data_IF_852291328301
#
_entry.id   IF_852291328301
#
_cell.length_a   1.000
_cell.length_b   1.000
_cell.length_c   1.000
_cell.angle_alpha   90.00
_cell.angle_beta   90.00
_cell.angle_gamma   90.00
#
_symmetry.space_group_name_H-M   'P 1'
#
loop_
_entity.id
_entity.type
_entity.pdbx_description
1 polymer ?
#
# COMPACT_ATOMS: atom_id res chain seq x y z
N UNK A 1 8.21 -4.62 -9.53
CA UNK A 1 7.08 -5.39 -9.30
C UNK A 1 6.02 -4.46 -9.14
N UNK A 2 4.83 -4.94 -9.85
CA UNK A 2 3.34 -4.01 -9.49
C UNK A 2 2.74 -4.51 -8.80
N UNK A 3 1.69 -3.63 -8.35
CA UNK A 3 0.83 -3.74 -6.98
C UNK A 3 -0.77 -3.56 -7.91
N UNK A 4 -1.39 -4.54 -7.21
CA UNK A 4 -2.23 -4.62 -7.56
C UNK A 4 -3.35 -3.76 -7.09
N UNK A 5 -4.60 -3.34 -7.69
CA UNK A 5 -5.56 -2.65 -6.74
C UNK A 5 -6.37 -3.37 -5.25
N UNK A 6 -6.30 -5.04 -5.66
CA UNK A 6 -6.95 -5.79 -4.42
C UNK A 6 -5.88 -5.54 -3.17
N UNK A 7 -4.46 -5.50 -4.08
CA UNK A 7 -3.35 -5.62 -2.81
C UNK A 7 -3.03 -4.49 -2.37
N UNK A 8 -3.24 -3.32 -3.03
CA UNK A 8 -3.70 -1.57 -2.37
C UNK A 8 -4.27 -1.75 -1.71
N UNK A 9 -5.46 -1.84 -1.76
CA UNK A 9 -6.44 -2.42 -0.50
C UNK A 9 -6.16 -3.10 0.29
N UNK A 10 -5.89 -4.17 0.55
CA UNK A 10 -5.52 -5.04 1.67
C UNK A 10 -4.37 -4.18 2.35
N UNK A 11 -3.44 -3.85 1.53
CA UNK A 11 -1.98 -3.19 2.69
C UNK A 11 -2.73 -1.89 3.26
N UNK A 12 -3.31 -1.14 2.35
CA UNK A 12 -3.99 -0.43 2.79
C UNK A 12 -4.79 -0.34 4.10
N UNK A 13 -5.56 -1.31 4.60
CA UNK A 13 -6.60 -1.86 5.46
C UNK A 13 -5.91 -1.94 6.66
N UNK A 14 -4.56 -3.11 6.15
CA UNK A 14 -3.39 -3.33 7.51
C UNK A 14 -2.73 -2.48 7.65
N UNK A 15 -2.34 -1.23 7.11
CA UNK A 15 -1.94 -0.18 7.81
C UNK A 15 -2.59 0.41 8.53
N UNK A 16 -3.88 0.63 8.35
CA UNK A 16 -4.60 1.39 9.42
C UNK A 16 -5.17 0.78 10.60
N UNK A 17 -5.35 -0.94 10.17
CA UNK A 17 -5.59 -2.03 11.66
C UNK A 17 -3.68 -2.14 12.62
N UNK A 18 -2.57 -1.81 11.82
CA UNK A 18 -1.75 -1.59 12.60
C UNK A 18 -1.19 -3.28 12.04
N UNK A 19 -1.53 -4.28 13.23
CA UNK A 19 -1.77 -5.77 13.17
C UNK A 19 -2.44 -6.30 13.40
N UNK A 20 -2.94 -7.47 12.32
CA UNK A 20 -4.39 -7.73 11.72
C UNK A 20 -4.29 -9.40 11.19
N UNK A 21 -5.33 -10.12 12.00
CA UNK A 21 -5.55 -11.28 11.09
C UNK A 21 -6.13 -10.67 9.76
N UNK A 22 -6.34 -11.95 8.74
CA UNK A 22 -6.92 -11.93 7.44
C UNK A 22 -8.47 -11.51 7.73
N UNK A 23 -9.36 -12.35 8.84
CA UNK A 23 -10.18 -11.60 9.20
C UNK A 23 -10.59 -10.44 9.61
N UNK A 24 -9.40 -9.94 10.07
CA UNK A 24 -9.95 -8.33 10.50
C UNK A 24 -9.40 -7.56 9.63
N UNK A 25 -9.09 -7.60 8.56
CA UNK A 25 -8.76 -7.14 7.24
C UNK A 25 -10.01 -7.25 6.13
N UNK A 26 -10.16 -8.68 6.33
CA UNK A 26 -11.49 -9.10 5.74
C UNK A 26 -12.75 -7.64 6.06
N UNK A 27 -13.10 -7.70 7.12
CA UNK A 27 -14.14 -7.16 7.98
C UNK A 27 -13.76 -5.12 7.78
N UNK A 28 -12.63 -4.87 7.73
CA UNK A 28 -11.95 -3.60 7.90
C UNK A 28 -12.83 -3.42 6.32
N UNK A 29 -12.30 -3.82 5.03
CA UNK A 29 -12.72 -3.99 3.91
C UNK A 29 -14.05 -4.06 3.10
N UNK A 30 -14.54 -5.05 4.31
CA UNK A 30 -16.07 -5.37 4.32
C UNK A 30 -16.83 -4.25 4.32
N UNK A 31 -16.63 -3.07 5.01
CA UNK A 31 -17.27 -1.84 5.33
C UNK A 31 -17.46 -1.17 4.16
N UNK A 32 -16.62 -1.09 2.67
CA UNK A 32 -16.72 -0.61 1.79
C UNK A 32 -17.57 -1.34 0.75
N UNK A 33 -16.85 -2.65 0.56
CA UNK A 33 -17.63 -3.55 -0.16
C UNK A 33 -17.26 -4.99 0.21
N UNK A 34 -18.34 -5.82 0.04
CA UNK A 34 -18.01 -7.27 0.61
C UNK A 34 -17.17 -8.03 -0.47
N UNK A 35 -16.61 -9.10 0.56
CA UNK A 35 -15.09 -9.41 0.05
C UNK A 35 -14.60 -10.69 1.19
N UNK A 36 -14.71 -11.88 -0.06
CA UNK A 36 -14.85 -13.16 0.91
C UNK A 36 -13.40 -13.34 1.01
N UNK A 37 -13.51 -14.39 2.71
CA UNK A 37 -11.82 -14.10 3.65
C UNK A 37 -11.10 -14.86 2.58
N UNK A 38 -11.34 -16.13 1.80
CA UNK A 38 -10.38 -16.54 0.88
C UNK A 38 -9.78 -15.81 -0.31
N UNK A 39 -10.40 -15.04 -0.89
CA UNK A 39 -9.65 -13.69 -1.36
C UNK A 39 -8.61 -12.63 -0.52
N UNK A 40 -9.12 -12.51 0.54
CA UNK A 40 -8.58 -11.80 0.87
C UNK A 40 -7.09 -12.49 1.82
N UNK A 41 -7.23 -13.75 2.20
CA UNK A 41 -6.74 -14.95 2.28
C UNK A 41 -5.06 -14.59 1.25
N UNK A 42 -5.80 -15.31 0.25
CA UNK A 42 -4.42 -15.38 -0.95
C UNK A 42 -3.95 -14.08 -1.44
N UNK A 43 -4.47 -12.74 -1.12
CA UNK A 43 -3.81 -11.59 -1.75
C UNK A 43 -2.77 -11.31 -0.17
N UNK A 44 -2.74 -11.84 0.86
CA UNK A 44 -1.90 -11.52 2.05
C UNK A 44 -0.99 -12.56 1.76
N UNK A 45 -1.27 -13.42 1.57
CA UNK A 45 0.27 -14.64 0.83
C UNK A 45 1.00 -14.28 -0.23
N UNK A 46 0.10 -13.46 -1.24
CA UNK A 46 0.98 -12.70 -2.34
C UNK A 46 1.71 -11.28 -1.61
N UNK A 47 1.08 -11.18 -0.77
CA UNK A 47 2.25 -10.07 -0.36
C UNK A 47 2.92 -10.46 0.43
N UNK A 48 2.92 -11.49 1.30
CA UNK A 48 4.01 -11.95 2.18
C UNK A 48 5.21 -12.23 1.30
N UNK A 49 4.76 -13.24 -0.09
CA UNK A 49 5.84 -13.67 -0.74
C UNK A 49 6.35 -12.34 -1.74
N UNK A 50 6.07 -11.61 -1.98
CA UNK A 50 6.59 -10.07 -2.35
C UNK A 50 7.03 -9.46 -1.19
N UNK A 51 7.55 -9.69 -0.11
CA UNK A 51 7.78 -9.12 0.90
C UNK A 51 7.71 -7.95 1.39
N UNK A 52 6.20 -7.69 1.58
CA UNK A 52 5.68 -6.20 1.40
C UNK A 52 4.84 -6.34 2.97
N UNK A 53 4.31 -7.55 3.55
CA UNK A 53 4.07 -7.98 4.69
C UNK A 53 4.88 -9.05 5.99
N UNK A 54 5.20 -8.77 6.93
CA UNK A 54 5.30 -9.78 7.53
C UNK A 54 4.06 -10.36 8.33
N UNK A 55 4.45 -11.54 8.50
CA UNK A 55 3.50 -12.78 9.08
C UNK A 55 4.28 -13.54 10.61
N UNK A 56 3.18 -13.56 11.32
CA UNK A 56 3.46 -13.57 12.61
C UNK A 56 2.70 -15.32 12.96
N UNK A 57 2.98 -16.26 13.43
CA UNK A 57 2.23 -17.55 13.55
C UNK A 57 1.44 -17.35 14.79
N UNK A 58 0.29 -17.33 15.35
CA UNK A 58 0.14 -16.97 16.91
C UNK A 58 -1.15 -18.11 17.19
N UNK A 59 -0.89 -18.97 18.24
CA UNK A 59 -1.56 -20.40 18.84
C UNK A 59 -2.32 -19.72 19.42
N UNK A 60 -3.45 -19.98 19.87
CA UNK A 60 -4.60 -19.70 20.46
C UNK A 60 -5.68 -20.72 20.97
N UNK A 61 -6.61 -20.34 21.33
CA UNK A 61 -8.26 -21.53 21.32
C UNK A 61 -8.69 -22.16 20.13
N UNK A 62 -8.56 -21.17 19.29
CA UNK A 62 -9.31 -21.80 18.07
C UNK A 62 -7.74 -22.44 16.69
N UNK A 63 -7.05 -22.59 17.66
CA UNK A 63 -5.62 -23.06 16.70
C UNK A 63 -4.55 -22.28 16.67
N UNK A 64 -4.04 -22.32 15.26
CA UNK A 64 -3.18 -21.71 14.51
C UNK A 64 -3.76 -20.36 13.92
N UNK A 65 -3.29 -18.88 13.71
CA UNK A 65 -3.49 -18.13 12.97
C UNK A 65 -2.31 -17.28 12.59
N UNK A 66 -2.50 -16.66 11.55
CA UNK A 66 -1.53 -15.53 11.64
C UNK A 66 -2.04 -14.63 11.83
N UNK A 67 -0.62 -13.31 12.17
CA UNK A 67 -1.29 -12.36 12.37
C UNK A 67 0.04 -11.49 11.25
N UNK A 68 -0.69 -10.41 10.34
CA UNK A 68 -0.25 -9.71 9.37
C UNK A 68 0.64 -8.11 9.60
N UNK A 69 1.44 -7.75 9.33
CA UNK A 69 2.05 -6.46 9.69
C UNK A 69 2.64 -5.87 8.13
N UNK A 70 2.11 -4.74 8.33
CA UNK A 70 2.72 -4.02 6.58
C UNK A 70 4.22 -3.33 7.06
N UNK A 71 5.18 -4.12 6.28
CA UNK A 71 6.65 -4.14 6.60
C UNK A 71 6.94 -4.50 5.14
N UNK A 72 6.94 -3.61 4.28
CA UNK A 72 7.50 -3.68 2.91
C UNK A 72 9.19 -2.65 3.41
N UNK A 73 9.62 -3.16 2.58
CA UNK A 73 11.00 -2.43 2.63
C UNK A 73 11.26 -1.34 2.12
N UNK A 74 11.95 -0.53 2.89
CA UNK A 74 12.39 0.78 2.50
C UNK A 74 12.42 1.20 0.74
N UNK A 75 13.76 0.77 0.22
CA UNK A 75 13.56 0.18 -1.28
C UNK A 75 13.05 0.16 -1.89
N UNK A 76 12.12 -1.25 -1.72
CA UNK A 76 10.91 -1.74 -1.78
C UNK A 76 10.18 -0.41 -2.85
N UNK A 77 10.07 0.01 -1.07
CA UNK A 77 8.53 1.04 -1.58
C UNK A 77 9.13 2.48 -2.21
N UNK A 78 10.51 2.55 -2.13
CA UNK A 78 10.93 3.94 -3.27
C UNK A 78 10.66 3.38 -4.65
N UNK A 79 11.20 1.75 -5.35
CA UNK A 79 11.31 1.72 -6.04
C UNK A 79 9.96 1.46 -6.90
N UNK A 80 8.86 1.00 -5.70
CA UNK A 80 7.69 1.01 -6.76
C UNK A 80 7.01 2.33 -6.94
N UNK A 81 7.30 3.74 -6.03
CA UNK A 81 6.82 5.24 -5.93
C UNK A 81 7.37 5.57 -7.90
N UNK A 82 9.07 5.33 -7.41
CA UNK A 82 9.55 5.40 -8.69
C UNK A 82 9.12 5.54 -9.91
N UNK A 83 8.81 3.61 -10.00
CA UNK A 83 8.26 3.12 -11.47
C UNK A 83 6.56 3.82 -11.55
N UNK A 84 5.63 3.49 -10.84
CA UNK A 84 4.36 4.36 -10.73
C UNK A 84 4.64 5.78 -11.73
N UNK A 85 5.84 6.52 -10.83
CA UNK A 85 6.00 8.21 -11.26
C UNK A 85 5.84 8.21 -12.76
N UNK A 86 7.34 6.87 -13.23
CA UNK A 86 7.69 6.87 -14.53
C UNK A 86 6.70 6.20 -15.55
N UNK A 87 6.05 5.75 -14.74
CA UNK A 87 5.17 5.39 -16.19
C UNK A 87 3.97 6.33 -16.44
N UNK A 88 3.47 7.44 -15.55
CA UNK A 88 2.69 8.32 -15.43
C UNK A 88 3.13 9.58 -16.28
N UNK A 89 4.97 9.51 -16.61
CA UNK A 89 5.45 10.74 -16.79
C UNK A 89 5.35 10.34 -18.46
N UNK A 90 5.71 8.64 -18.44
CA UNK A 90 6.04 8.21 -19.91
C UNK A 90 4.53 7.66 -20.54
N UNK A 91 3.28 8.12 -19.76
CA UNK A 91 1.84 7.93 -20.44
C UNK A 91 1.67 9.17 -21.06
N UNK A 92 1.72 10.85 -19.83
CA UNK A 92 1.69 11.79 -20.05
C UNK A 92 1.80 12.86 -20.84
N UNK A 93 3.83 12.48 -20.09
CA UNK A 93 4.68 13.56 -20.80
C UNK A 93 5.20 14.14 -19.16
N UNK A 94 5.96 15.26 -19.18
CA UNK A 94 6.33 16.06 -17.90
C UNK A 94 5.38 16.94 -17.42
N UNK A 95 4.29 17.12 -18.08
CA UNK A 95 3.13 18.13 -17.40
C UNK A 95 2.94 17.54 -16.56
N UNK A 96 2.66 16.57 -16.35
CA UNK A 96 1.77 15.50 -15.45
C UNK A 96 2.24 15.62 -13.88
N UNK A 97 3.61 16.48 -13.60
CA UNK A 97 3.61 16.66 -12.41
C UNK A 97 3.25 17.32 -11.59
N UNK A 98 3.00 18.84 -12.48
CA UNK A 98 2.02 19.53 -11.47
C UNK A 98 0.45 18.71 -10.78
N UNK A 99 0.27 17.91 -11.68
CA UNK A 99 -1.35 17.32 -11.64
C UNK A 99 -1.10 15.95 -9.99
N UNK A 100 0.24 15.59 -10.54
CA UNK A 100 0.74 14.42 -9.07
C UNK A 100 0.90 15.59 -8.08
N UNK A 101 1.31 16.68 -8.14
CA UNK A 101 1.35 17.51 -6.84
C UNK A 101 0.04 17.41 -6.23
N UNK A 102 -0.90 18.15 -7.16
CA UNK A 102 -2.61 19.10 -6.58
C UNK A 102 -2.64 17.72 -5.80
N UNK A 103 -2.81 16.41 -6.83
CA UNK A 103 -3.62 15.52 -6.13
C UNK A 103 -2.87 14.71 -4.76
N UNK A 104 -2.19 15.09 -4.44
CA UNK A 104 -0.91 14.70 -3.51
C UNK A 104 -1.55 15.63 -1.84
N UNK A 105 -1.51 16.63 -2.21
CA UNK A 105 -2.22 18.00 -1.90
C UNK A 105 -3.98 17.39 -1.18
N UNK A 106 -4.44 17.11 -1.79
CA UNK A 106 -6.05 16.87 -2.15
C UNK A 106 -5.88 15.35 -0.80
N UNK A 107 -5.36 14.86 -1.36
CA UNK A 107 -5.11 12.99 -0.59
C UNK A 107 -4.87 13.57 1.21
N UNK A 108 -4.44 14.30 1.27
CA UNK A 108 -3.53 14.64 2.92
C UNK A 108 -3.19 15.86 3.25
N UNK A 109 -4.46 16.72 3.74
CA UNK A 109 -4.44 18.50 4.11
C UNK A 109 -3.49 18.29 5.81
N UNK A 110 -3.72 17.12 6.31
CA UNK A 110 -3.04 17.01 7.74
C UNK A 110 -1.55 15.87 7.62
N UNK A 111 -1.73 15.55 6.63
CA UNK A 111 -0.20 15.26 7.08
C UNK A 111 1.32 15.63 6.32
N UNK A 112 2.15 15.78 7.00
CA UNK A 112 3.29 15.75 6.67
C UNK A 112 4.08 16.14 4.89
N UNK A 113 3.36 15.91 4.36
CA UNK A 113 3.66 15.71 2.65
C UNK A 113 4.90 16.59 2.48
N UNK A 114 5.54 17.44 3.23
CA UNK A 114 6.57 18.26 2.40
C UNK A 114 7.82 17.91 2.03
N UNK A 115 7.73 17.12 2.92
CA UNK A 115 8.92 15.66 2.26
C UNK A 115 8.93 15.62 0.80
N UNK A 116 8.11 14.91 0.90
CA UNK A 116 7.47 14.34 -0.65
C UNK A 116 7.34 15.53 -1.42
N UNK A 117 6.68 16.60 -1.55
CA UNK A 117 6.68 17.81 -2.44
C UNK A 117 8.12 18.13 -2.56
N UNK A 118 8.76 18.23 -1.79
CA UNK A 118 10.47 18.44 -1.81
C UNK A 118 10.95 17.81 -3.06
N UNK A 119 10.81 16.21 -2.72
CA UNK A 119 11.57 15.01 -4.14
C UNK A 119 10.95 15.70 -5.09
N UNK A 120 9.65 15.62 -5.35
CA UNK A 120 8.91 15.94 -6.35
C UNK A 120 9.32 17.09 -7.13
N UNK A 121 9.49 18.16 -6.46
CA UNK A 121 10.37 19.47 -6.69
C UNK A 121 11.98 19.50 -7.71
N UNK A 122 12.57 18.57 -7.00
CA UNK A 122 14.04 18.48 -7.15
C UNK A 122 13.75 17.77 -8.55
N UNK A 123 12.87 17.21 -8.81
CA UNK A 123 12.78 16.12 -10.18
C UNK A 123 12.04 16.81 -11.37
N UNK A 124 11.36 18.13 -11.23
CA UNK A 124 10.52 18.93 -11.78
C UNK A 124 11.75 20.34 -12.39
N UNK A 125 13.29 20.57 -11.33
CA UNK A 125 13.80 21.02 -11.72
C UNK A 125 15.17 20.73 -12.64
N UNK A 126 15.03 19.05 -12.59
CA UNK A 126 15.97 18.53 -13.42
C UNK A 126 15.65 18.52 -15.13
#
# INVERSE_FOLDING_TARGET
MALGELEAEVLGALHKLGKASARDVMLEISKKKPLAYTTVSTVLDRLHHKRMVRRFKVIGRGGVKYLYLSAAPQDMRASMVDRALGKLVSAFGPSIVPTIYDSLEQLSKDDDLSDLKRKISRVQRK
#
